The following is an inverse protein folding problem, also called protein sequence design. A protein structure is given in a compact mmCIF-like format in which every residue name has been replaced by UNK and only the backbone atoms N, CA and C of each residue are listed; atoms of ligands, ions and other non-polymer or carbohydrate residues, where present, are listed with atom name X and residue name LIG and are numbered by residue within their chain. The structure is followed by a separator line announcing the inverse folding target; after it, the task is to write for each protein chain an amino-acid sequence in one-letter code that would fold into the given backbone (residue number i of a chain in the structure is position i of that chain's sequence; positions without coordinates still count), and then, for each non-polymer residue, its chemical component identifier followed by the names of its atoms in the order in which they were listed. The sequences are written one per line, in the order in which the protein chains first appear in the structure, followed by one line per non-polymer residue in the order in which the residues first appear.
data_IF_927072599890
#
_entry.id   IF_927072599890
#
_cell.length_a   1.000
_cell.length_b   1.000
_cell.length_c   1.000
_cell.angle_alpha   90.00
_cell.angle_beta   90.00
_cell.angle_gamma   90.00
#
_symmetry.space_group_name_H-M   'P 1'
#
loop_
_entity.id
_entity.type
_entity.pdbx_description
1 polymer ?
#
# COMPACT_ATOMS: atom_id res chain seq x y z
N UNK A 1 -16.16 4.91 20.16
CA UNK A 1 -14.77 4.61 19.72
C UNK A 1 -14.89 4.34 18.08
N UNK A 2 -15.60 3.74 17.34
CA UNK A 2 -15.59 3.27 16.01
C UNK A 2 -15.56 5.06 15.49
N UNK A 3 -16.13 5.80 15.36
CA UNK A 3 -15.89 6.99 15.27
C UNK A 3 -14.24 7.94 15.14
N UNK A 4 -14.02 8.00 15.87
CA UNK A 4 -12.41 8.01 16.16
C UNK A 4 -11.47 7.23 15.21
N UNK A 5 -11.60 6.01 14.81
CA UNK A 5 -10.54 4.89 14.50
C UNK A 5 -10.59 5.75 13.05
N UNK A 6 -12.18 5.28 12.65
CA UNK A 6 -12.74 5.78 10.82
C UNK A 6 -12.16 7.31 10.60
N UNK A 7 -11.81 8.40 11.85
CA UNK A 7 -11.58 9.65 11.69
C UNK A 7 -10.12 9.17 11.44
N UNK A 8 -9.40 8.95 12.38
CA UNK A 8 -8.15 8.50 12.08
C UNK A 8 -7.42 8.03 10.43
N UNK A 9 -8.02 6.83 10.37
CA UNK A 9 -8.03 6.23 9.48
C UNK A 9 -8.36 7.21 7.95
N UNK A 10 -9.47 7.36 7.93
CA UNK A 10 -9.61 9.04 7.06
C UNK A 10 -8.40 10.14 6.96
N UNK A 11 -8.06 10.74 7.94
CA UNK A 11 -6.76 11.21 8.05
C UNK A 11 -5.13 11.54 7.56
N UNK A 12 -5.36 9.09 8.17
CA UNK A 12 -3.56 9.08 7.68
C UNK A 12 -3.89 8.80 6.03
N UNK A 13 -4.98 8.20 5.44
CA UNK A 13 -4.99 8.09 4.19
C UNK A 13 -5.17 9.63 3.24
N UNK A 14 -5.54 10.78 3.78
CA UNK A 14 -5.05 11.89 2.94
C UNK A 14 -3.95 12.56 3.19
N UNK A 15 -3.40 11.75 4.35
CA UNK A 15 -1.52 12.48 4.10
C UNK A 15 -0.72 11.75 3.74
N UNK A 16 -1.19 10.75 3.24
CA UNK A 16 -0.55 10.10 2.14
C UNK A 16 0.02 10.41 1.27
N UNK A 17 1.14 10.96 0.64
CA UNK A 17 1.30 12.08 -0.64
C UNK A 17 1.28 10.42 -1.36
N UNK A 18 1.58 11.26 -2.98
CA UNK A 18 2.01 10.74 -4.14
C UNK A 18 3.36 9.69 -4.56
N UNK A 19 3.63 8.81 -4.30
CA UNK A 19 4.57 8.10 -4.43
C UNK A 19 5.73 8.49 -5.46
N UNK A 20 6.62 9.30 -4.81
CA UNK A 20 7.98 9.33 -6.19
C UNK A 20 9.32 8.58 -5.79
N UNK A 21 9.98 8.90 -6.63
CA UNK A 21 11.51 8.02 -6.22
C UNK A 21 12.19 8.45 -4.86
N UNK A 22 12.05 10.17 -4.61
CA UNK A 22 12.27 10.80 -3.62
C UNK A 22 11.91 10.67 -2.60
N UNK A 23 10.48 10.05 -2.49
CA UNK A 23 10.25 10.28 -1.41
C UNK A 23 9.09 8.57 -0.89
N UNK A 24 10.25 7.45 -1.85
CA UNK A 24 9.46 6.47 -1.42
C UNK A 24 9.09 5.91 -0.10
N UNK A 25 10.47 5.72 0.85
CA UNK A 25 11.17 5.31 1.59
C UNK A 25 9.90 5.97 2.92
N UNK A 26 9.46 7.14 2.82
CA UNK A 26 8.30 7.84 3.45
C UNK A 26 7.03 7.59 3.08
N UNK A 27 6.79 7.51 1.45
CA UNK A 27 5.56 6.89 1.72
C UNK A 27 5.35 5.22 1.77
N UNK A 28 6.31 4.25 1.41
CA UNK A 28 6.11 3.50 2.33
C UNK A 28 5.95 3.00 3.47
N UNK A 29 6.52 3.49 4.88
CA UNK A 29 6.79 4.13 6.11
C UNK A 29 5.31 4.48 6.18
N UNK A 30 4.57 5.20 5.66
CA UNK A 30 3.13 5.37 5.67
C UNK A 30 1.69 4.54 5.45
N UNK A 31 1.74 3.79 4.13
CA UNK A 31 1.18 2.51 3.80
C UNK A 31 1.34 1.60 4.62
N UNK A 32 2.54 1.50 5.27
CA UNK A 32 3.05 0.30 6.73
C UNK A 32 1.90 0.73 7.42
N UNK A 33 2.25 1.80 8.02
CA UNK A 33 1.59 2.66 9.48
C UNK A 33 -0.47 2.37 9.02
N UNK A 34 -0.70 2.57 7.59
CA UNK A 34 -2.03 1.96 7.45
C UNK A 34 -2.51 0.87 7.43
N UNK A 35 -1.33 -0.38 7.24
CA UNK A 35 -1.37 -1.21 7.34
C UNK A 35 -1.94 -1.55 8.67
N UNK A 36 -1.05 -1.03 9.81
CA UNK A 36 -1.01 -1.45 11.30
C UNK A 36 -2.40 -0.78 11.89
N UNK A 37 -2.93 -0.04 11.39
CA UNK A 37 -3.88 1.35 11.75
C UNK A 37 -5.19 0.09 11.61
N UNK A 38 -4.94 -0.70 10.42
CA UNK A 38 -6.55 -1.41 10.01
C UNK A 38 -5.85 -2.89 10.46
N UNK A 39 -5.03 -3.45 11.31
CA UNK A 39 -5.03 -4.73 11.81
C UNK A 39 -4.39 -5.29 10.58
N UNK A 40 -3.93 -5.60 9.57
CA UNK A 40 -3.96 -6.10 8.12
C UNK A 40 -2.06 -6.47 8.11
N UNK A 41 -1.35 -5.71 8.35
CA UNK A 41 -0.11 -5.83 8.45
C UNK A 41 0.82 -7.53 8.40
N UNK A 42 0.41 -7.72 9.49
CA UNK A 42 0.81 -9.46 8.97
C UNK A 42 0.50 -9.78 7.79
N UNK A 43 -0.72 -10.28 7.33
CA UNK A 43 -1.41 -10.48 6.10
C UNK A 43 -0.66 -9.92 5.11
N UNK A 44 -0.29 -8.49 5.08
CA UNK A 44 0.40 -7.87 3.80
C UNK A 44 2.29 -8.51 3.62
N UNK A 45 2.41 -8.46 5.08
CA UNK A 45 3.63 -9.02 5.10
C UNK A 45 4.08 -10.23 4.56
N UNK A 46 3.40 -11.27 5.25
CA UNK A 46 3.20 -12.68 5.28
C UNK A 46 2.67 -13.08 3.91
N UNK A 47 1.31 -12.62 3.47
CA UNK A 47 0.55 -12.56 1.88
C UNK A 47 -0.14 -13.83 2.52
N UNK A 48 -0.22 -14.58 3.32
CA UNK A 48 -1.04 -15.63 3.88
C UNK A 48 -1.66 -15.23 5.93
N UNK A 49 -2.62 -15.73 6.02
CA UNK A 49 -3.79 -15.71 5.14
C UNK A 49 -4.54 -14.78 3.82
N UNK A 50 -5.08 -14.51 2.87
CA UNK A 50 -5.84 -13.89 2.12
C UNK A 50 -6.90 -12.58 2.54
N UNK A 51 -6.63 -11.33 2.50
CA UNK A 51 -7.42 -10.86 2.90
C UNK A 51 -8.85 -11.05 2.04
N UNK A 52 -9.61 -10.50 2.97
CA UNK A 52 -11.57 -11.15 2.52
C UNK A 52 -11.35 -9.60 1.59
N UNK A 53 -12.40 -10.17 0.13
CA UNK A 53 -12.72 -9.14 -0.66
C UNK A 53 -12.93 -7.68 -0.22
N UNK A 54 -13.27 -7.35 0.72
CA UNK A 54 -13.39 -5.48 1.28
C UNK A 54 -11.90 -5.04 1.36
N UNK A 55 -11.30 -5.61 2.47
CA UNK A 55 -10.02 -4.94 2.43
C UNK A 55 -9.08 -4.99 1.77
N UNK A 56 -9.14 -6.07 0.21
CA UNK A 56 -8.65 -6.27 -0.78
C UNK A 56 -8.64 -4.83 -1.14
N UNK A 57 -10.20 -4.72 -1.87
CA UNK A 57 -10.40 -3.80 -2.76
C UNK A 57 -9.99 -2.32 -2.17
N UNK A 58 -10.94 -2.13 -1.13
CA UNK A 58 -10.01 -0.80 -0.33
C UNK A 58 -8.55 -0.65 -0.62
N UNK A 59 -7.74 -1.59 0.11
CA UNK A 59 -6.23 -1.42 -0.08
C UNK A 59 -5.54 -0.93 -1.42
N UNK A 60 -6.07 -1.90 -2.41
CA UNK A 60 -5.97 -1.59 -3.93
C UNK A 60 -6.54 -0.11 -4.43
N UNK A 61 -7.19 0.15 -3.74
CA UNK A 61 -7.86 1.39 -4.57
C UNK A 61 -6.91 2.93 -3.89
N UNK A 62 -6.86 2.41 -2.74
CA UNK A 62 -5.92 3.45 -1.77
C UNK A 62 -4.60 3.61 -2.78
N UNK A 63 -4.27 2.40 -3.03
CA UNK A 63 -2.74 2.26 -3.24
C UNK A 63 -2.38 2.91 -4.57
N UNK A 64 -3.67 2.40 -5.42
CA UNK A 64 -3.38 3.08 -6.78
C UNK A 64 -3.64 4.29 -7.18
N UNK A 65 -4.33 4.68 -6.41
CA UNK A 65 -4.75 6.15 -6.00
C UNK A 65 -3.50 7.07 -5.44
N UNK A 66 -2.21 6.50 -4.72
CA UNK A 66 -1.19 6.94 -3.95
C UNK A 66 -0.11 6.47 -4.81
N UNK A 67 0.16 6.05 -5.89
CA UNK A 67 0.90 5.59 -6.58
C UNK A 67 1.00 6.44 -7.76
N UNK A 68 2.66 6.55 -8.49
CA UNK A 68 2.38 7.68 -9.85
C UNK A 68 1.71 6.58 -10.53
N UNK A 69 1.36 7.28 -11.55
CA UNK A 69 1.00 6.11 -12.99
C UNK A 69 2.15 5.62 -13.43
N UNK A 70 3.06 4.62 -13.81
CA UNK A 70 3.60 3.85 -13.81
C UNK A 70 3.18 2.28 -13.96
N UNK A 71 4.38 1.79 -14.95
CA UNK A 71 3.93 0.18 -15.36
C UNK A 71 3.80 -0.62 -14.03
N UNK A 72 3.62 -0.45 -13.15
CA UNK A 72 3.70 -1.58 -11.86
C UNK A 72 2.46 -2.19 -11.53
N UNK A 73 1.23 -1.23 -11.89
CA UNK A 73 -0.22 -1.69 -11.88
C UNK A 73 -0.24 -2.41 -13.55
N UNK A 74 -0.85 -4.02 -12.93
CA UNK A 74 -1.04 -4.81 -14.17
C UNK A 74 -2.50 -5.52 -13.91
N UNK A 75 -3.26 -5.67 -15.28
CA UNK A 75 -4.08 -6.55 -15.20
C UNK A 75 -4.23 -7.91 -14.13
N UNK A 76 -2.56 -8.18 -14.11
CA UNK A 76 -2.41 -9.57 -12.68
C UNK A 76 -2.53 -9.28 -11.27
N UNK A 77 -2.23 -7.61 -11.10
CA UNK A 77 -2.31 -7.31 -9.95
C UNK A 77 -3.24 -5.98 -8.95
N UNK A 78 -3.46 -5.54 -10.04
CA UNK A 78 -4.59 -4.34 -10.25
C UNK A 78 -5.94 -5.34 -8.63
N UNK A 79 -6.10 -6.14 -8.85
CA UNK A 79 -7.40 -6.97 -7.53
C UNK A 79 -6.34 -7.63 -6.83
N UNK A 80 -5.39 -7.45 -6.49
CA UNK A 80 -4.32 -8.24 -5.06
C UNK A 80 -3.82 -7.39 -4.72
N UNK A 81 -4.05 -6.74 -3.79
CA UNK A 81 -2.99 -5.79 -3.04
C UNK A 81 -1.98 -6.69 -2.53
N UNK A 82 -1.85 -7.67 -2.29
CA UNK A 82 -0.38 -8.13 -1.91
C UNK A 82 0.73 -8.30 -2.52
N UNK A 83 -0.20 -8.66 -4.10
CA UNK A 83 0.50 -8.98 -5.17
C UNK A 83 0.76 -7.44 -5.98
N UNK A 84 0.11 -6.73 -5.65
CA UNK A 84 0.65 -4.96 -5.87
C UNK A 84 1.63 -4.44 -5.16
N UNK A 85 1.56 -4.73 -4.06
CA UNK A 85 2.61 -4.22 -2.71
C UNK A 85 3.81 -4.98 -2.97
N UNK A 86 3.91 -6.22 -3.59
CA UNK A 86 5.15 -6.98 -3.80
C UNK A 86 5.74 -6.40 -4.81
N UNK A 87 4.99 -5.78 -5.96
CA UNK A 87 5.24 -5.66 -7.22
C UNK A 87 6.02 -4.07 -7.30
N UNK A 88 5.45 -3.20 -6.39
CA UNK A 88 5.80 -2.25 -5.95
C UNK A 88 6.98 -1.93 -5.55
N UNK A 89 7.15 -2.87 -4.30
CA UNK A 89 8.77 -2.83 -3.42
C UNK A 89 9.64 -3.50 -4.22
N UNK A 90 9.14 -4.58 -5.41
CA UNK A 90 10.07 -4.95 -6.22
C UNK A 90 10.90 -3.84 -6.97
N UNK A 91 9.96 -2.96 -7.69
CA UNK A 91 10.11 -1.32 -8.51
C UNK A 91 11.23 -0.84 -7.84
N UNK A 92 11.60 -0.61 -6.62
CA UNK A 92 11.46 0.75 -6.32
C UNK A 92 13.30 -0.16 -5.25
N UNK A 93 13.17 -1.64 -5.01
CA UNK A 93 14.30 -1.94 -4.96
C UNK A 93 15.46 -2.14 -5.96
N UNK A 94 14.79 -2.46 -6.88
CA UNK A 94 15.62 -2.59 -8.31
C UNK A 94 16.08 -1.29 -8.81
N UNK A 95 15.80 -0.29 -8.25
CA UNK A 95 16.55 0.87 -8.37
C UNK A 95 17.11 1.81 -7.79
N UNK A 96 17.52 0.96 -6.80
CA UNK A 96 19.04 1.13 -6.07
C UNK A 96 20.22 1.01 -6.73
N UNK A 97 20.74 1.80 -7.25
CA UNK A 97 21.99 1.78 -7.55
C UNK A 97 23.32 0.68 -7.24
N UNK A 98 23.36 -0.46 -8.10
CA UNK A 98 23.70 -1.41 -7.69
C UNK A 98 25.54 -0.72 -8.02
N UNK A 99 25.78 -0.74 -6.45
CA UNK A 99 27.68 -0.36 -6.05
C UNK A 99 28.14 -0.74 -6.73
#
# INVERSE_FOLDING_TARGET
MDEIKATILKTTIKSIPMSTEENFSSWQTRITALFKLGGLKEKMMNGEPPLDDTDNTILCTIIIAKISPSNIVTLSNEDNVIDLWKAIMKRFISSEPSN
#
